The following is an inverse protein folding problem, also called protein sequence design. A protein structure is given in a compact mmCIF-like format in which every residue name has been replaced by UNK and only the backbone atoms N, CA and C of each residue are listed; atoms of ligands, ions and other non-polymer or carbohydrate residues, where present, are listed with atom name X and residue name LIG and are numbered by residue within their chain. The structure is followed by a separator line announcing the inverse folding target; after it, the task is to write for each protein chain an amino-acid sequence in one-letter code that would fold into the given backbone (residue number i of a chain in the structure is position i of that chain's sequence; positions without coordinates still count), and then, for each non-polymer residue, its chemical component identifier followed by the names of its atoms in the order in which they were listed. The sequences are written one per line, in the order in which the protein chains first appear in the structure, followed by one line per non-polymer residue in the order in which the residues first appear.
data_IF_960105062579
#
_entry.id   IF_960105062579
#
_cell.length_a   1.000
_cell.length_b   1.000
_cell.length_c   1.000
_cell.angle_alpha   90.00
_cell.angle_beta   90.00
_cell.angle_gamma   90.00
#
_symmetry.space_group_name_H-M   'P 1'
#
loop_
_entity.id
_entity.type
_entity.pdbx_description
1 polymer ?
#
# COMPACT_ATOMS: atom_id res chain seq x y z
N UNK A 1 -2.34 0.93 -15.86
CA UNK A 1 -1.37 0.94 -14.77
C UNK A 1 -2.25 1.71 -13.68
N UNK A 2 -1.76 1.18 -12.65
CA UNK A 2 -2.30 1.67 -11.54
C UNK A 2 -1.44 2.23 -10.94
N UNK A 3 -1.72 3.86 -10.18
CA UNK A 3 -0.99 4.44 -9.52
C UNK A 3 -1.51 4.13 -7.75
N UNK A 4 -0.07 3.73 -6.88
CA UNK A 4 -0.12 2.65 -5.56
C UNK A 4 0.69 3.80 -4.61
N UNK A 5 0.28 4.29 -3.42
CA UNK A 5 1.08 4.53 -2.31
C UNK A 5 0.90 3.38 -1.13
N UNK A 6 2.14 2.93 -0.74
CA UNK A 6 1.93 2.39 0.22
C UNK A 6 2.42 3.50 1.58
N UNK A 7 1.83 3.32 2.49
CA UNK A 7 1.73 3.63 3.98
C UNK A 7 2.36 2.74 4.71
N UNK A 8 3.74 3.54 5.63
CA UNK A 8 4.05 2.49 6.58
C UNK A 8 4.82 3.01 7.84
N UNK A 9 4.67 2.77 9.26
CA UNK A 9 5.15 3.26 10.20
C UNK A 9 6.62 3.05 10.25
N UNK A 10 7.42 3.73 10.80
CA UNK A 10 8.71 3.51 10.70
C UNK A 10 9.42 1.66 10.65
N UNK A 11 8.72 1.59 11.85
CA UNK A 11 8.95 0.11 12.31
C UNK A 11 8.62 -1.09 11.05
N UNK A 12 7.89 -0.70 10.32
CA UNK A 12 7.42 -1.69 8.89
C UNK A 12 8.07 -0.96 8.10
N UNK A 13 9.18 -0.61 7.82
CA UNK A 13 10.27 0.24 6.52
C UNK A 13 10.68 -1.35 5.74
N UNK A 14 10.33 -2.45 6.17
CA UNK A 14 11.53 -3.64 5.57
C UNK A 14 10.19 -4.19 4.42
N UNK A 15 8.95 -4.16 5.53
CA UNK A 15 7.86 -4.85 4.75
C UNK A 15 7.51 -3.76 3.59
N UNK A 16 7.34 -2.52 3.27
CA UNK A 16 7.01 -1.33 2.79
C UNK A 16 8.32 -1.73 1.89
N UNK A 17 9.17 -1.34 1.73
CA UNK A 17 10.14 -1.60 0.43
C UNK A 17 10.15 -3.38 -0.06
N UNK A 18 9.86 -4.28 0.48
CA UNK A 18 9.71 -5.97 -0.10
C UNK A 18 8.31 -5.80 -0.98
N UNK A 19 7.16 -5.40 0.10
CA UNK A 19 5.94 -5.30 -1.11
C UNK A 19 5.81 -4.24 -2.18
N UNK A 20 7.08 -2.92 -2.06
CA UNK A 20 6.90 -2.18 -3.21
C UNK A 20 7.80 -2.85 -4.45
N UNK A 21 8.57 -3.70 -4.53
CA UNK A 21 9.99 -3.91 -4.83
C UNK A 21 8.54 -5.57 -5.27
N UNK A 22 7.89 -6.11 -5.04
CA UNK A 22 7.03 -7.17 -5.41
C UNK A 22 6.00 -6.74 -6.56
N UNK A 23 5.51 -5.66 -6.13
CA UNK A 23 4.72 -4.91 -7.15
C UNK A 23 5.45 -4.22 -8.66
N UNK A 24 6.72 -3.79 -8.48
CA UNK A 24 6.97 -3.19 -9.15
C UNK A 24 7.51 -4.43 -10.37
N UNK A 25 8.24 -5.15 -9.53
CA UNK A 25 8.57 -6.88 -10.25
C UNK A 25 7.42 -7.40 -11.36
N UNK A 26 6.13 -7.47 -10.71
CA UNK A 26 5.16 -7.90 -11.49
C UNK A 26 4.54 -7.08 -12.35
N UNK A 27 5.02 -5.89 -12.42
CA UNK A 27 4.13 -4.68 -13.81
C UNK A 27 2.98 -4.19 -13.27
N UNK A 28 2.25 -3.94 -11.41
CA UNK A 28 1.44 -3.69 -11.24
C UNK A 28 0.92 -2.43 -11.71
N UNK A 29 2.40 -1.50 -11.12
CA UNK A 29 1.92 0.31 -12.01
C UNK A 29 3.32 1.28 -11.07
N UNK A 30 2.64 2.23 -11.02
CA UNK A 30 3.72 2.98 -10.51
C UNK A 30 3.09 3.05 -8.95
N UNK A 31 4.75 2.72 -8.20
CA UNK A 31 4.40 2.15 -6.26
C UNK A 31 5.10 3.66 -5.96
N UNK A 32 4.64 4.27 -5.21
CA UNK A 32 5.51 5.34 -3.99
C UNK A 32 5.22 4.69 -2.83
N UNK A 33 6.06 4.64 -1.56
CA UNK A 33 6.45 4.56 -0.44
C UNK A 33 6.49 5.94 0.27
N UNK A 34 4.92 5.74 1.26
CA UNK A 34 5.86 6.98 2.67
C UNK A 34 5.70 6.60 4.00
N UNK A 35 6.31 7.37 4.55
CA UNK A 35 6.19 6.87 5.98
C UNK A 35 5.36 7.74 6.64
N UNK A 36 4.51 7.25 8.24
CA UNK A 36 3.55 8.34 8.42
C UNK A 36 3.32 7.53 9.62
N UNK A 37 3.20 8.37 10.54
CA UNK A 37 3.00 7.82 12.01
C UNK A 37 1.93 7.30 12.42
N UNK A 38 0.78 8.33 12.11
CA UNK A 38 -0.77 7.76 12.08
C UNK A 38 -0.74 7.54 10.44
N UNK A 39 -1.96 6.76 10.73
CA UNK A 39 -2.39 5.74 9.08
C UNK A 39 -3.86 5.87 9.36
N UNK A 40 -4.52 7.04 9.13
CA UNK A 40 -5.90 7.08 9.76
C UNK A 40 -6.31 8.04 8.42
N UNK A 41 -5.97 8.73 7.73
CA UNK A 41 -6.78 9.03 6.35
C UNK A 41 -6.26 8.92 4.73
N UNK A 42 -6.95 8.87 4.06
CA UNK A 42 -6.45 8.56 2.47
C UNK A 42 -6.69 10.05 1.87
N UNK A 43 -6.30 11.23 2.21
CA UNK A 43 -6.13 12.52 2.21
C UNK A 43 -5.41 12.96 1.11
N UNK A 44 -4.65 12.38 1.57
CA UNK A 44 -3.32 12.50 0.42
C UNK A 44 -2.59 11.99 -0.97
N UNK A 45 -3.61 10.80 -0.35
CA UNK A 45 -3.74 9.69 -1.82
C UNK A 45 -4.65 9.86 -2.60
N UNK A 46 -5.45 10.63 -2.41
CA UNK A 46 -6.79 11.12 -2.97
C UNK A 46 -6.15 12.78 -3.65
N UNK A 47 -5.76 13.42 -3.06
CA UNK A 47 -5.64 14.77 -3.67
C UNK A 47 -4.46 14.58 -4.60
N UNK A 48 -3.70 13.56 -4.57
CA UNK A 48 -2.54 13.52 -5.57
C UNK A 48 -2.54 11.98 -6.71
N UNK A 49 -3.93 12.29 -6.61
CA UNK A 49 -4.09 11.16 -7.61
C UNK A 49 -4.27 9.30 -7.75
N UNK A 50 -3.87 9.29 -6.55
CA UNK A 50 -3.63 7.42 -6.61
C UNK A 50 -4.68 7.08 -6.74
N UNK A 51 -4.39 5.29 -7.18
CA UNK A 51 -5.68 4.39 -7.69
C UNK A 51 -5.98 3.80 -6.59
N UNK A 52 -4.59 3.41 -5.33
CA UNK A 52 -4.85 2.67 -4.23
C UNK A 52 -4.13 3.21 -3.49
N UNK A 53 -4.38 3.05 -2.13
CA UNK A 53 -3.60 3.24 -0.90
C UNK A 53 -3.74 2.17 -0.04
N UNK A 54 -2.21 1.78 0.43
CA UNK A 54 -1.77 0.24 0.78
C UNK A 54 -1.44 1.08 2.47
N UNK A 55 -2.41 0.44 3.68
CA UNK A 55 -1.71 1.02 5.27
C UNK A 55 -0.66 -0.66 5.46
N UNK A 56 0.02 -0.40 5.84
CA UNK A 56 0.91 -1.57 6.80
C UNK A 56 0.76 -1.48 8.14
N UNK A 57 -0.54 -1.77 8.62
CA UNK A 57 -0.86 -1.81 10.27
C UNK A 57 0.20 -2.16 10.93
N UNK A 58 0.45 -3.46 10.52
CA UNK A 58 1.90 -4.31 11.14
C UNK A 58 2.32 -5.49 10.49
N UNK A 59 3.56 -6.25 10.77
CA UNK A 59 4.34 -6.87 9.60
C UNK A 59 3.08 -8.11 9.20
N UNK A 60 1.98 -8.39 9.37
CA UNK A 60 1.48 -9.49 9.10
C UNK A 60 0.16 -8.51 8.28
N UNK A 61 -0.44 -7.98 8.21
CA UNK A 61 -1.46 -7.29 8.02
C UNK A 61 -1.40 -5.91 7.54
N UNK A 62 -2.30 -5.38 5.92
CA UNK A 62 -2.55 -4.59 5.79
C UNK A 62 -4.05 -4.50 5.32
N UNK A 63 -4.14 -3.11 4.77
CA UNK A 63 -5.41 -2.07 4.65
C UNK A 63 -5.25 -1.90 2.98
N UNK A 64 -5.98 -2.25 2.23
CA UNK A 64 -6.40 -1.42 0.57
C UNK A 64 -7.43 -0.75 0.85
N UNK A 65 -6.99 0.65 0.48
CA UNK A 65 -8.43 1.26 -0.10
C UNK A 65 -7.97 1.70 -1.66
N UNK A 66 -9.22 1.10 -2.07
CA UNK A 66 -9.42 1.94 -3.31
C UNK A 66 -10.05 3.60 -3.86
N UNK A 67 -9.41 4.00 -4.14
CA UNK A 67 -9.71 5.71 -4.14
C UNK A 67 -10.99 5.75 -4.87
N UNK A 68 -11.05 5.18 -6.03
CA UNK A 68 -12.25 5.85 -6.66
C UNK A 68 -13.41 4.60 -6.24
N UNK A 69 -13.52 3.65 -5.96
CA UNK A 69 -14.67 3.13 -5.26
C UNK A 69 -14.96 3.14 -3.46
N UNK A 70 -14.13 3.95 -2.83
CA UNK A 70 -14.18 3.63 -1.69
C UNK A 70 -14.08 2.14 -0.91
N UNK A 71 -13.87 1.46 -1.85
CA UNK A 71 -13.67 0.27 -0.78
C UNK A 71 -12.79 -0.14 -0.05
N UNK A 72 -13.04 -0.80 0.60
CA UNK A 72 -11.96 -0.89 2.09
C UNK A 72 -11.91 -2.58 2.09
N UNK A 73 -10.43 -3.13 2.24
CA UNK A 73 -10.32 -4.66 2.65
C UNK A 73 -9.04 -4.50 3.30
N UNK A 74 -9.22 -5.53 4.33
CA UNK A 74 -7.67 -5.95 5.27
C UNK A 74 -7.81 -7.24 5.19
N UNK A 75 -6.13 -7.46 4.69
CA UNK A 75 -5.63 -8.80 4.40
C UNK A 75 -4.27 -9.24 4.98
N UNK A 76 -4.08 -10.50 5.39
CA UNK A 76 -2.69 -10.74 5.26
C UNK A 76 -2.12 -10.09 4.35
N UNK A 77 -0.29 -9.65 4.71
CA UNK A 77 0.30 -9.24 3.50
C UNK A 77 0.56 -10.47 2.80
N UNK A 78 0.87 -11.95 3.36
CA UNK A 78 0.88 -12.80 2.66
C UNK A 78 0.41 -13.06 1.37
N UNK A 79 -1.37 -12.67 1.32
CA UNK A 79 -2.87 -12.41 -0.19
C UNK A 79 -1.90 -11.53 -0.76
N UNK A 80 -1.15 -10.55 -0.54
CA UNK A 80 -0.98 -9.50 -1.04
C UNK A 80 0.01 -9.37 -1.83
N UNK A 81 1.08 -10.16 -2.03
CA UNK A 81 2.23 -10.90 -2.26
C UNK A 81 2.05 -11.28 -4.16
N UNK A 82 2.46 -10.80 -4.60
CA UNK A 82 2.01 -11.87 -6.07
C UNK A 82 3.23 -13.10 -5.77
N UNK A 83 2.96 -14.22 -6.39
CA UNK A 83 3.93 -15.59 -6.43
C UNK A 83 4.31 -15.93 -7.99
N UNK A 84 5.28 -15.76 -7.74
CA UNK A 84 6.57 -15.93 -9.37
C UNK A 84 5.57 -17.06 -10.05
#
# INVERSE_FOLDING_TARGET
MKKILIYYKPENIDVAVKLCDNYLAHGYGEVDIISEKEQDDIEYARRMEYDEAIFIENSNTVIIHDIKTWYTERLPISDVYFKD
#
